data_IF_075204156728
#
_entry.id   IF_075204156728
#
_cell.length_a   1.000
_cell.length_b   1.000
_cell.length_c   1.000
_cell.angle_alpha   90.00
_cell.angle_beta   90.00
_cell.angle_gamma   90.00
#
_symmetry.space_group_name_H-M   'P 1'
#
loop_
_entity.id
_entity.type
_entity.pdbx_description
1 polymer ?
#
# COMPACT_ATOMS: atom_id res chain seq x y z
N UNK A 1 11.25 7.96 17.26
CA UNK A 1 10.20 9.19 17.16
C UNK A 1 11.32 9.94 17.86
N UNK A 2 10.91 11.21 17.76
CA UNK A 2 11.36 12.73 18.14
C UNK A 2 10.25 12.96 18.91
N UNK A 3 10.29 14.26 20.01
CA UNK A 3 9.47 14.85 20.87
C UNK A 3 8.54 15.13 19.90
N UNK A 4 8.43 16.09 18.87
CA UNK A 4 7.45 16.20 18.25
C UNK A 4 6.72 15.05 17.95
N UNK A 5 6.93 13.94 17.32
CA UNK A 5 5.94 12.99 16.79
C UNK A 5 5.44 11.94 17.94
N UNK A 6 5.92 12.21 19.17
CA UNK A 6 5.15 11.90 19.91
C UNK A 6 4.42 12.52 20.91
N UNK A 7 4.28 13.61 20.84
CA UNK A 7 3.03 14.92 20.95
C UNK A 7 2.15 14.90 19.82
N UNK A 8 2.43 14.74 18.76
CA UNK A 8 1.14 14.63 17.45
C UNK A 8 0.45 13.30 17.71
N UNK A 9 1.32 11.86 18.03
CA UNK A 9 0.90 11.07 18.15
C UNK A 9 -0.99 11.09 19.38
N UNK A 10 0.26 11.07 20.76
CA UNK A 10 -0.50 11.57 21.86
C UNK A 10 -1.77 12.53 22.02
N UNK A 11 -1.62 13.63 20.87
CA UNK A 11 -3.36 14.12 20.30
C UNK A 11 -4.17 13.76 20.00
N UNK A 12 -3.33 12.71 18.78
CA UNK A 12 -4.10 12.23 17.30
C UNK A 12 -4.86 10.54 18.45
N UNK A 13 -4.35 10.21 19.10
CA UNK A 13 -5.27 9.01 20.06
C UNK A 13 -6.21 9.63 20.98
N UNK A 14 -6.56 11.02 20.93
CA UNK A 14 -7.64 11.38 21.62
C UNK A 14 -8.69 11.64 21.04
N UNK A 15 -8.19 11.96 19.62
CA UNK A 15 -9.69 11.81 19.00
C UNK A 15 -10.66 11.41 18.56
N UNK A 16 -11.72 11.50 18.18
CA UNK A 16 -13.03 10.31 17.80
C UNK A 16 -12.30 9.94 16.86
N UNK A 17 -12.37 8.30 16.40
CA UNK A 17 -12.48 7.46 15.26
C UNK A 17 -12.40 7.83 14.03
N UNK A 18 -13.41 8.81 14.13
CA UNK A 18 -14.09 9.03 12.65
C UNK A 18 -12.33 10.19 12.43
N UNK A 19 -12.17 10.89 13.33
CA UNK A 19 -11.32 12.23 13.18
C UNK A 19 -9.80 11.62 13.02
N UNK A 20 -9.62 10.15 13.43
CA UNK A 20 -8.07 9.61 13.63
C UNK A 20 -8.15 8.94 12.18
N UNK A 21 -9.25 8.47 11.38
CA UNK A 21 -9.00 7.80 10.13
C UNK A 21 -9.01 8.95 9.32
N UNK A 22 -9.57 10.26 9.25
CA UNK A 22 -9.83 11.34 8.43
C UNK A 22 -8.07 11.87 8.28
N UNK A 23 -7.47 11.54 9.74
CA UNK A 23 -6.02 12.22 9.82
C UNK A 23 -5.18 11.00 9.48
N UNK A 24 -5.32 10.00 9.55
CA UNK A 24 -4.08 8.58 8.91
C UNK A 24 -4.20 8.89 7.84
N UNK A 25 -5.39 9.46 6.85
CA UNK A 25 -6.34 9.30 5.24
C UNK A 25 -5.04 10.68 5.16
N UNK A 26 -4.85 11.67 5.66
CA UNK A 26 -4.17 13.06 4.98
C UNK A 26 -2.88 13.13 5.27
N UNK A 27 -1.97 11.96 6.13
CA UNK A 27 -1.11 11.82 6.32
C UNK A 27 -0.93 10.88 5.39
N UNK A 28 -1.17 10.32 5.00
CA UNK A 28 -0.74 9.11 4.05
C UNK A 28 -1.14 9.65 2.65
N UNK A 29 -2.18 10.73 2.79
CA UNK A 29 -1.76 11.35 0.66
C UNK A 29 -0.76 12.14 0.89
N UNK A 30 -0.17 12.41 1.65
CA UNK A 30 1.23 13.83 1.96
C UNK A 30 2.29 12.89 1.42
N UNK A 31 2.03 11.85 1.05
CA UNK A 31 3.46 10.70 0.94
C UNK A 31 3.54 10.53 -1.20
N UNK A 32 2.26 10.90 -1.61
CA UNK A 32 1.92 11.10 -2.50
C UNK A 32 1.93 11.98 -3.52
N UNK A 33 2.68 13.35 -2.65
CA UNK A 33 3.12 14.58 -2.89
C UNK A 33 4.04 14.80 -4.51
N UNK A 34 4.79 13.64 -4.39
CA UNK A 34 6.17 12.79 -5.35
C UNK A 34 5.30 12.54 -6.38
N UNK A 35 3.42 11.99 -6.95
CA UNK A 35 3.18 11.66 -8.38
C UNK A 35 3.60 11.98 -9.09
N UNK A 36 4.44 11.10 -9.61
CA UNK A 36 5.15 11.25 -11.08
C UNK A 36 4.23 10.74 -12.39
N UNK A 37 3.28 11.65 -12.91
CA UNK A 37 2.29 11.49 -13.70
C UNK A 37 2.79 10.26 -14.80
N UNK A 38 4.03 10.19 -15.31
CA UNK A 38 4.72 9.78 -15.95
C UNK A 38 4.91 8.53 -15.65
N UNK A 39 5.45 7.78 -14.26
CA UNK A 39 5.20 6.68 -13.32
C UNK A 39 3.91 6.20 -13.35
N UNK A 40 2.87 7.10 -13.26
CA UNK A 40 1.36 6.51 -13.08
C UNK A 40 1.11 5.60 -14.18
N UNK A 41 1.17 6.57 -15.43
CA UNK A 41 0.80 6.34 -17.23
C UNK A 41 2.10 4.73 -17.09
N UNK A 42 2.88 4.45 -17.02
CA UNK A 42 3.79 3.33 -17.24
C UNK A 42 3.03 2.30 -16.58
N UNK A 43 2.78 2.59 -15.20
CA UNK A 43 1.86 1.53 -14.59
C UNK A 43 1.22 0.98 -15.24
N UNK A 44 -0.10 2.06 -15.17
CA UNK A 44 -1.48 1.98 -15.73
C UNK A 44 -0.87 1.02 -17.22
N UNK A 45 0.00 1.20 -18.03
CA UNK A 45 -0.28 0.26 -19.14
C UNK A 45 0.50 -0.53 -19.08
N UNK A 46 1.81 -1.15 -17.85
CA UNK A 46 2.09 -2.43 -17.21
C UNK A 46 0.83 -2.85 -17.25
N UNK A 47 -0.08 -2.45 -15.89
CA UNK A 47 -1.25 -3.38 -15.33
C UNK A 47 -1.77 -4.02 -16.51
N UNK A 48 -2.49 -3.35 -17.79
CA UNK A 48 -3.45 -3.51 -18.48
C UNK A 48 -2.54 -4.79 -19.61
N UNK A 49 -1.09 -4.47 -20.06
CA UNK A 49 0.05 -5.31 -20.55
C UNK A 49 -0.39 -6.96 -19.68
N UNK A 50 -0.01 -6.89 -18.34
CA UNK A 50 -0.19 -7.99 -17.67
C UNK A 50 -1.75 -8.27 -17.34
N UNK A 51 -2.93 -7.91 -17.44
CA UNK A 51 -3.59 -8.44 -17.36
C UNK A 51 -4.62 -9.20 -18.98
N UNK A 52 -4.01 -8.69 -19.89
CA UNK A 52 -3.80 -9.03 -21.65
C UNK A 52 -3.28 -9.90 -21.45
N UNK A 53 -2.19 -10.15 -21.16
CA UNK A 53 -1.30 -11.58 -21.00
C UNK A 53 -1.67 -12.61 -19.91
N UNK A 54 -2.42 -12.14 -19.18
CA UNK A 54 -2.83 -13.46 -18.21
C UNK A 54 -4.59 -13.94 -19.26
N UNK A 55 -5.14 -13.33 -19.40
CA UNK A 55 -6.43 -13.60 -20.07
C UNK A 55 -5.97 -14.27 -21.22
N UNK A 56 -4.81 -13.66 -22.21
CA UNK A 56 -4.51 -15.14 -23.39
C UNK A 56 -3.50 -16.23 -23.06
N UNK A 57 -3.65 -16.31 -21.46
CA UNK A 57 -3.01 -17.64 -21.10
C UNK A 57 -1.22 -17.26 -21.08
N UNK A 58 -0.98 -16.40 -21.40
CA UNK A 58 0.49 -16.34 -21.78
C UNK A 58 1.83 -15.88 -20.63
N UNK A 59 0.83 -15.76 -19.52
CA UNK A 59 1.31 -15.75 -17.71
C UNK A 59 0.36 -16.73 -17.21
N UNK A 60 0.92 -17.14 -15.97
CA UNK A 60 0.02 -17.40 -15.29
C UNK A 60 -0.02 -16.77 -13.71
N UNK A 61 -0.91 -16.87 -12.59
CA UNK A 61 -1.05 -16.29 -11.86
C UNK A 61 -1.00 -17.20 -10.47
N UNK A 62 -0.94 -16.90 -9.17
CA UNK A 62 -0.60 -17.63 -8.15
C UNK A 62 -1.91 -17.03 -7.48
N UNK A 63 -2.69 -18.17 -6.73
CA UNK A 63 -3.35 -17.70 -5.64
C UNK A 63 -3.12 -17.01 -4.36
N UNK A 64 -3.81 -15.83 -4.40
CA UNK A 64 -3.74 -15.45 -3.26
C UNK A 64 -3.60 -15.75 -1.92
N UNK A 65 -4.05 -17.21 -1.51
CA UNK A 65 -3.80 -17.86 -0.40
C UNK A 65 -2.53 -18.41 -0.58
N UNK A 66 -2.05 -19.30 -1.85
CA UNK A 66 -0.33 -19.71 -1.79
C UNK A 66 0.36 -18.68 -1.49
N UNK A 67 -0.11 -17.33 -2.05
CA UNK A 67 1.22 -15.83 -1.75
C UNK A 67 1.29 -15.95 -0.36
N UNK A 68 -0.28 -15.92 0.58
CA UNK A 68 -0.42 -15.66 1.78
C UNK A 68 0.69 -16.79 2.58
N UNK A 69 0.05 -17.94 2.75
CA UNK A 69 1.28 -18.93 2.59
C UNK A 69 2.92 -18.65 2.91
N UNK A 70 3.12 -18.13 1.47
CA UNK A 70 4.47 -17.63 1.68
C UNK A 70 5.57 -16.93 2.27
N UNK A 71 4.50 -16.06 2.19
CA UNK A 71 4.91 -14.38 3.10
C UNK A 71 5.05 -15.30 4.47
N UNK A 72 3.74 -15.42 4.89
CA UNK A 72 3.78 -16.27 6.21
C UNK A 72 4.92 -17.32 6.74
N UNK A 73 5.14 -18.09 5.66
CA UNK A 73 6.50 -19.16 6.33
C UNK A 73 7.73 -18.30 6.20
N UNK A 74 7.85 -17.10 5.60
CA UNK A 74 8.96 -16.65 5.41
C UNK A 74 9.04 -15.87 6.74
N UNK A 75 8.07 -15.30 6.97
CA UNK A 75 8.16 -14.76 8.30
C UNK A 75 8.78 -15.15 9.70
N UNK A 76 8.00 -17.00 9.44
CA UNK A 76 8.75 -17.65 10.65
C UNK A 76 9.98 -18.01 10.94
N UNK A 77 10.75 -17.60 9.14
CA UNK A 77 12.29 -18.03 9.51
C UNK A 77 13.37 -17.26 10.92
N UNK A 78 12.31 -15.65 10.86
CA UNK A 78 13.29 -14.80 11.57
C UNK A 78 12.74 -15.05 13.01
#
# INVERSE_FOLDING_TARGET
>A
MTRATQTILERALRLKPVERAELIDELFHSFDKGRNEKIDVLWTEEAESRLNAYDAGKISADSAEAVFERINKAKKRF
#
